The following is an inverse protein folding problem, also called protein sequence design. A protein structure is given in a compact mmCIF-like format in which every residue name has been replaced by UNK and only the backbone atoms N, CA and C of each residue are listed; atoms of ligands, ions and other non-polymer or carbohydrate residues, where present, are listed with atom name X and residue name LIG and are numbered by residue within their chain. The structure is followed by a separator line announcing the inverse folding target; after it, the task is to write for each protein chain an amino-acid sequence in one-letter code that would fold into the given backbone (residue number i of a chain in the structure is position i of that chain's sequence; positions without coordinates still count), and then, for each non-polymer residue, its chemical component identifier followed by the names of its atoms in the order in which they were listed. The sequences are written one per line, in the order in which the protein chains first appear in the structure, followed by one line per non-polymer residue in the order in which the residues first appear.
data_IF_185539678823
#
_entry.id   IF_185539678823
#
_cell.length_a   1.000
_cell.length_b   1.000
_cell.length_c   1.000
_cell.angle_alpha   90.00
_cell.angle_beta   90.00
_cell.angle_gamma   90.00
#
_symmetry.space_group_name_H-M   'P 1'
#
loop_
_entity.id
_entity.type
_entity.pdbx_description
1 polymer ?
2 non-polymer ?
3 non-polymer ?
4 non-polymer ?
5 water ?
#
# COMPACT_ATOMS: atom_id res chain seq x y z
N UNK A 21 -7.26 -26.48 12.67
CA UNK A 21 -7.95 -25.52 13.54
C UNK A 21 -9.19 -24.94 12.85
N UNK A 22 -10.05 -24.22 13.62
CA UNK A 22 -11.31 -23.64 13.15
C UNK A 22 -11.64 -22.32 13.89
N UNK A 23 -12.64 -21.56 13.36
CA UNK A 23 -13.14 -20.29 13.91
C UNK A 23 -14.47 -19.83 13.33
N UNK A 24 -15.27 -19.13 14.16
CA UNK A 24 -16.58 -18.62 13.79
C UNK A 24 -16.62 -17.08 13.58
N UNK A 25 -17.17 -16.65 12.44
CA UNK A 25 -17.37 -15.25 12.12
C UNK A 25 -18.83 -15.08 11.68
N UNK A 26 -19.62 -14.33 12.49
CA UNK A 26 -21.05 -14.05 12.30
C UNK A 26 -21.84 -15.30 11.95
N UNK A 27 -21.68 -16.34 12.81
CA UNK A 27 -22.34 -17.63 12.71
C UNK A 27 -21.83 -18.59 11.64
N UNK A 28 -20.79 -18.18 10.88
CA UNK A 28 -20.21 -18.99 9.82
C UNK A 28 -18.85 -19.56 10.18
N UNK A 29 -18.67 -20.85 9.97
CA UNK A 29 -17.45 -21.59 10.29
C UNK A 29 -16.40 -21.55 9.19
N UNK A 30 -15.13 -21.28 9.59
CA UNK A 30 -13.94 -21.16 8.74
C UNK A 30 -12.87 -22.10 9.23
N UNK A 31 -12.40 -22.98 8.34
CA UNK A 31 -11.32 -23.90 8.64
C UNK A 31 -10.03 -23.18 8.28
N UNK A 32 -9.04 -23.15 9.19
CA UNK A 32 -7.76 -22.48 8.96
C UNK A 32 -6.81 -23.34 8.09
N UNK A 33 -6.28 -22.78 6.97
CA UNK A 33 -5.33 -23.47 6.09
C UNK A 33 -3.91 -23.17 6.51
N UNK A 34 -3.60 -21.89 6.75
CA UNK A 34 -2.28 -21.41 7.15
C UNK A 34 -2.34 -19.98 7.69
N UNK A 35 -1.25 -19.55 8.33
CA UNK A 35 -1.07 -18.23 8.87
C UNK A 35 -0.34 -17.44 7.79
N UNK A 36 -0.89 -16.27 7.41
CA UNK A 36 -0.26 -15.40 6.42
C UNK A 36 0.64 -14.34 7.11
N UNK A 37 0.04 -13.45 7.89
CA UNK A 37 0.77 -12.39 8.58
C UNK A 37 0.63 -12.41 10.08
N UNK A 38 1.25 -11.40 10.75
CA UNK A 38 1.20 -11.17 12.21
C UNK A 38 1.65 -9.76 12.56
N UNK A 40 0.92 -7.34 14.82
CA UNK A 40 1.54 -7.61 16.11
C UNK A 40 0.60 -8.31 17.06
N UNK A 41 -0.48 -7.58 17.47
CA UNK A 41 -1.60 -8.06 18.30
C UNK A 41 -2.71 -8.57 17.33
N UNK A 42 -2.36 -8.61 16.03
CA UNK A 42 -3.16 -9.07 14.90
C UNK A 42 -2.44 -10.22 14.19
N UNK A 43 -3.22 -11.20 13.71
CA UNK A 43 -2.75 -12.34 12.93
C UNK A 43 -3.68 -12.42 11.69
N UNK A 44 -3.13 -12.75 10.51
CA UNK A 44 -3.92 -12.89 9.29
C UNK A 44 -3.78 -14.35 8.88
N UNK A 45 -4.90 -15.01 8.54
CA UNK A 45 -4.89 -16.42 8.17
C UNK A 45 -5.56 -16.68 6.83
N UNK A 46 -5.12 -17.74 6.13
CA UNK A 46 -5.76 -18.23 4.94
C UNK A 46 -6.79 -19.26 5.44
N UNK A 47 -8.07 -19.07 5.10
CA UNK A 47 -9.14 -19.92 5.63
C UNK A 47 -10.07 -20.50 4.54
N UNK A 48 -10.93 -21.47 4.88
CA UNK A 48 -11.94 -22.00 3.95
C UNK A 48 -13.30 -21.93 4.62
N UNK A 49 -14.34 -21.50 3.89
CA UNK A 49 -15.69 -21.46 4.47
C UNK A 49 -16.41 -22.84 4.33
N UNK A 50 -17.69 -22.92 4.75
CA UNK A 50 -18.50 -24.14 4.66
C UNK A 50 -18.75 -24.57 3.18
N UNK A 51 -18.78 -23.60 2.22
CA UNK A 51 -18.96 -23.83 0.78
C UNK A 51 -17.59 -24.09 0.07
N UNK A 52 -16.53 -24.36 0.87
CA UNK A 52 -15.15 -24.66 0.46
C UNK A 52 -14.41 -23.54 -0.32
N UNK A 53 -14.86 -22.26 -0.15
CA UNK A 53 -14.23 -21.06 -0.74
C UNK A 53 -13.15 -20.50 0.16
N UNK A 54 -12.10 -19.94 -0.47
CA UNK A 54 -10.92 -19.37 0.19
C UNK A 54 -11.04 -17.85 0.51
N UNK A 55 -10.63 -17.48 1.74
CA UNK A 55 -10.64 -16.10 2.23
C UNK A 55 -9.43 -15.87 3.10
N UNK A 56 -9.28 -14.62 3.60
CA UNK A 56 -8.26 -14.23 4.59
C UNK A 56 -9.01 -13.67 5.79
N UNK A 57 -8.71 -14.18 6.97
CA UNK A 57 -9.35 -13.66 8.16
C UNK A 57 -8.31 -12.91 8.97
N UNK A 58 -8.55 -11.61 9.17
CA UNK A 58 -7.67 -10.83 10.00
C UNK A 58 -8.25 -10.82 11.42
N UNK A 59 -7.52 -11.45 12.34
CA UNK A 59 -7.87 -11.48 13.74
C UNK A 59 -7.03 -10.38 14.43
N UNK A 60 -7.68 -9.51 15.25
CA UNK A 60 -7.08 -8.42 16.03
C UNK A 60 -7.47 -8.62 17.51
N UNK A 61 -6.49 -8.57 18.41
CA UNK A 61 -6.75 -8.70 19.84
C UNK A 61 -6.94 -7.31 20.46
N UNK A 62 -8.12 -7.06 21.07
CA UNK A 62 -8.42 -5.74 21.65
C UNK A 62 -8.17 -5.65 23.14
N UNK A 63 -7.57 -6.73 23.73
CA UNK A 63 -7.28 -6.90 25.17
C UNK A 63 -6.52 -5.73 25.82
N UNK A 64 -5.42 -5.26 25.19
CA UNK A 64 -4.61 -4.15 25.70
C UNK A 64 -4.68 -2.90 24.78
N UNK A 65 -5.83 -2.71 24.12
CA UNK A 65 -6.10 -1.60 23.19
C UNK A 65 -6.87 -0.46 23.89
N UNK A 66 -6.34 0.77 23.81
CA UNK A 66 -6.97 1.94 24.42
C UNK A 66 -8.07 2.50 23.51
N UNK A 67 -8.78 3.55 23.96
CA UNK A 67 -9.87 4.16 23.21
C UNK A 67 -9.45 4.81 21.90
N UNK A 68 -8.26 5.45 21.86
CA UNK A 68 -7.70 6.08 20.66
C UNK A 68 -7.39 4.99 19.62
N UNK A 69 -6.87 3.84 20.09
CA UNK A 69 -6.53 2.68 19.25
C UNK A 69 -7.82 2.07 18.68
N UNK A 70 -8.81 1.82 19.55
CA UNK A 70 -10.11 1.26 19.17
C UNK A 70 -10.79 2.14 18.17
N UNK A 71 -10.71 3.44 18.40
CA UNK A 71 -11.30 4.39 17.49
C UNK A 71 -10.62 4.46 16.14
N UNK A 72 -9.29 4.27 16.09
CA UNK A 72 -8.53 4.26 14.84
C UNK A 72 -8.87 3.01 14.01
N UNK A 73 -9.06 1.85 14.70
CA UNK A 73 -9.43 0.53 14.16
C UNK A 73 -10.84 0.55 13.60
N UNK A 74 -11.79 1.25 14.26
CA UNK A 74 -13.18 1.33 13.85
C UNK A 74 -13.31 2.24 12.65
N UNK A 75 -12.49 3.30 12.64
CA UNK A 75 -12.45 4.28 11.56
C UNK A 75 -11.92 3.65 10.28
N UNK A 76 -10.84 2.87 10.37
CA UNK A 76 -10.28 2.17 9.24
C UNK A 76 -11.28 1.15 8.65
N UNK A 77 -11.98 0.36 9.53
CA UNK A 77 -12.97 -0.63 9.12
C UNK A 77 -14.12 0.04 8.37
N UNK A 78 -14.63 1.17 8.85
CA UNK A 78 -15.72 1.90 8.19
C UNK A 78 -15.31 2.45 6.85
N UNK A 79 -14.02 2.93 6.74
CA UNK A 79 -13.53 3.44 5.46
C UNK A 79 -13.36 2.34 4.46
N UNK A 80 -12.77 1.18 4.88
CA UNK A 80 -12.62 -0.01 4.03
C UNK A 80 -13.97 -0.53 3.50
N UNK A 81 -14.93 -0.65 4.39
CA UNK A 81 -16.26 -1.10 4.06
C UNK A 81 -16.99 -0.11 3.11
N UNK A 82 -16.82 1.24 3.28
CA UNK A 82 -17.44 2.24 2.40
C UNK A 82 -16.83 2.22 0.99
N UNK A 83 -15.48 2.29 0.94
CA UNK A 83 -14.67 2.40 -0.25
C UNK A 83 -14.62 1.16 -1.13
N UNK A 84 -15.26 0.07 -0.65
CA UNK A 84 -15.45 -1.23 -1.32
C UNK A 84 -16.10 -0.98 -2.66
N UNK A 85 -17.30 -0.32 -2.58
CA UNK A 85 -18.22 0.03 -3.65
C UNK A 85 -17.60 0.87 -4.73
N UNK A 86 -16.65 1.78 -4.37
CA UNK A 86 -15.99 2.75 -5.26
C UNK A 86 -14.87 2.23 -6.15
N UNK A 87 -14.15 1.17 -5.73
CA UNK A 87 -13.05 0.64 -6.54
C UNK A 87 -12.75 -0.79 -6.27
N UNK A 88 -12.51 -1.55 -7.35
CA UNK A 88 -12.11 -2.94 -7.25
C UNK A 88 -10.60 -3.06 -6.92
N UNK A 89 -9.85 -1.92 -6.87
CA UNK A 89 -8.42 -1.88 -6.52
C UNK A 89 -8.21 -1.75 -5.01
N UNK A 90 -9.31 -1.79 -4.24
CA UNK A 90 -9.33 -1.80 -2.77
C UNK A 90 -9.71 -3.27 -2.39
N UNK A 91 -8.99 -3.89 -1.42
CA UNK A 91 -9.27 -5.25 -0.94
C UNK A 91 -10.76 -5.43 -0.52
N UNK A 92 -11.37 -6.59 -0.88
CA UNK A 92 -12.75 -6.86 -0.51
C UNK A 92 -12.80 -7.25 0.97
N UNK A 93 -13.77 -6.67 1.69
CA UNK A 93 -14.14 -6.92 3.07
C UNK A 93 -15.57 -7.51 2.93
N UNK A 94 -15.68 -8.82 3.18
CA UNK A 94 -16.91 -9.59 3.01
C UNK A 94 -17.84 -9.54 4.20
N UNK A 95 -17.26 -9.52 5.41
CA UNK A 95 -17.98 -9.51 6.67
C UNK A 95 -16.95 -9.26 7.77
N UNK A 96 -17.44 -8.93 8.97
CA UNK A 96 -16.61 -8.76 10.16
C UNK A 96 -17.39 -9.00 11.43
N UNK A 97 -16.67 -9.33 12.52
CA UNK A 97 -17.23 -9.51 13.85
C UNK A 97 -16.38 -8.67 14.81
N UNK A 98 -16.98 -7.64 15.42
CA UNK A 98 -16.29 -6.75 16.37
C UNK A 98 -16.94 -6.94 17.73
N UNK A 99 -16.15 -7.27 18.74
CA UNK A 99 -16.60 -7.34 20.13
C UNK A 99 -15.60 -6.49 20.91
N UNK A 100 -15.68 -6.53 22.26
CA UNK A 100 -14.78 -5.80 23.14
C UNK A 100 -13.40 -6.45 23.29
N UNK A 101 -13.30 -7.76 23.03
CA UNK A 101 -12.07 -8.54 23.15
C UNK A 101 -11.37 -8.74 21.80
N UNK A 102 -12.14 -8.79 20.68
CA UNK A 102 -11.56 -9.05 19.36
C UNK A 102 -12.29 -8.48 18.15
N UNK A 103 -11.57 -8.45 17.03
CA UNK A 103 -12.04 -8.14 15.69
C UNK A 103 -11.68 -9.35 14.77
N UNK A 104 -12.65 -9.81 13.96
CA UNK A 104 -12.50 -10.84 12.93
C UNK A 104 -13.00 -10.18 11.67
N UNK A 105 -12.17 -10.13 10.64
CA UNK A 105 -12.49 -9.51 9.35
C UNK A 105 -12.31 -10.55 8.27
N UNK A 106 -13.39 -10.85 7.52
CA UNK A 106 -13.38 -11.81 6.41
C UNK A 106 -13.14 -11.00 5.11
N UNK A 107 -12.00 -11.22 4.52
CA UNK A 107 -11.59 -10.48 3.35
C UNK A 107 -11.23 -11.42 2.22
N UNK A 108 -10.91 -10.86 1.04
CA UNK A 108 -10.46 -11.72 -0.05
C UNK A 108 -9.00 -12.11 0.19
N UNK A 109 -8.60 -13.24 -0.36
CA UNK A 109 -7.23 -13.70 -0.25
C UNK A 109 -6.43 -13.30 -1.52
N UNK A 110 -5.25 -12.74 -1.29
CA UNK A 110 -4.35 -12.42 -2.39
C UNK A 110 -3.40 -13.56 -2.62
N UNK A 111 -2.55 -13.45 -3.63
CA UNK A 111 -1.55 -14.47 -3.92
C UNK A 111 -0.31 -14.14 -3.10
N UNK A 112 0.14 -12.87 -3.13
CA UNK A 112 1.36 -12.40 -2.46
C UNK A 112 1.28 -10.88 -2.30
N UNK A 113 2.02 -10.30 -1.35
CA UNK A 113 2.04 -8.84 -1.22
C UNK A 113 3.10 -8.35 -2.23
N UNK A 114 3.04 -7.09 -2.62
CA UNK A 114 3.98 -6.54 -3.61
C UNK A 114 5.44 -6.54 -3.13
N UNK A 115 5.70 -6.32 -1.82
CA UNK A 115 7.08 -6.31 -1.29
C UNK A 115 7.76 -7.66 -1.41
N UNK A 116 7.07 -8.76 -1.00
CA UNK A 116 7.56 -10.13 -1.06
C UNK A 116 7.77 -10.57 -2.51
N UNK A 117 6.87 -10.12 -3.39
CA UNK A 117 6.92 -10.45 -4.79
C UNK A 117 8.12 -9.81 -5.49
N UNK A 118 8.34 -8.49 -5.26
CA UNK A 118 9.44 -7.74 -5.86
C UNK A 118 10.82 -8.23 -5.35
N UNK A 119 10.89 -8.62 -4.05
CA UNK A 119 12.10 -9.15 -3.42
C UNK A 119 12.52 -10.51 -4.02
N UNK A 120 11.54 -11.40 -4.32
CA UNK A 120 11.73 -12.72 -4.92
C UNK A 120 12.11 -12.61 -6.41
N UNK A 121 11.38 -11.76 -7.16
CA UNK A 121 11.58 -11.52 -8.59
C UNK A 121 12.89 -10.81 -8.92
N UNK A 122 13.61 -11.34 -9.93
CA UNK A 122 14.87 -10.77 -10.43
C UNK A 122 14.59 -9.45 -11.18
N UNK A 123 13.83 -9.52 -12.28
CA UNK A 123 13.48 -8.35 -13.08
C UNK A 123 11.97 -8.29 -13.31
N UNK A 124 11.42 -7.05 -13.37
CA UNK A 124 10.00 -6.81 -13.64
C UNK A 124 9.79 -6.46 -15.12
N UNK A 125 8.81 -7.12 -15.75
CA UNK A 125 8.43 -6.89 -17.15
C UNK A 125 7.79 -5.47 -17.26
N UNK A 126 8.08 -4.70 -18.31
CA UNK A 126 7.54 -3.34 -18.41
C UNK A 126 6.03 -3.22 -18.50
N UNK A 127 5.37 -4.28 -19.02
CA UNK A 127 3.93 -4.34 -19.16
C UNK A 127 3.27 -4.57 -17.80
N UNK A 128 3.79 -5.51 -16.99
CA UNK A 128 3.21 -5.77 -15.67
C UNK A 128 3.41 -4.60 -14.73
N UNK A 129 4.56 -3.91 -14.83
CA UNK A 129 4.91 -2.74 -14.04
C UNK A 129 3.92 -1.59 -14.31
N UNK A 130 3.61 -1.33 -15.61
CA UNK A 130 2.67 -0.30 -16.05
C UNK A 130 1.28 -0.67 -15.52
N UNK A 131 0.86 -1.94 -15.73
CA UNK A 131 -0.41 -2.48 -15.24
C UNK A 131 -0.54 -2.26 -13.73
N UNK A 132 0.53 -2.56 -12.96
CA UNK A 132 0.62 -2.39 -11.49
C UNK A 132 0.58 -0.94 -11.08
N UNK A 133 1.25 -0.06 -11.84
CA UNK A 133 1.27 1.38 -11.61
C UNK A 133 -0.15 1.96 -11.73
N UNK A 134 -0.88 1.59 -12.81
CA UNK A 134 -2.26 2.01 -13.04
C UNK A 134 -3.17 1.67 -11.87
N UNK A 135 -3.03 0.45 -11.30
CA UNK A 135 -3.81 -0.06 -10.17
C UNK A 135 -3.51 0.71 -8.90
N UNK A 136 -2.21 1.00 -8.67
CA UNK A 136 -1.73 1.80 -7.55
C UNK A 136 -2.35 3.18 -7.62
N UNK A 137 -2.32 3.84 -8.82
CA UNK A 137 -2.95 5.16 -8.99
C UNK A 137 -4.46 5.13 -8.70
N UNK A 138 -5.20 4.14 -9.25
CA UNK A 138 -6.64 4.00 -9.06
C UNK A 138 -7.04 3.86 -7.57
N UNK A 139 -6.37 2.96 -6.81
CA UNK A 139 -6.58 2.67 -5.38
C UNK A 139 -6.31 3.92 -4.52
N UNK A 140 -5.17 4.58 -4.77
CA UNK A 140 -4.82 5.81 -4.05
C UNK A 140 -5.75 6.96 -4.43
N UNK A 141 -6.06 7.14 -5.71
CA UNK A 141 -7.01 8.17 -6.18
C UNK A 141 -8.31 8.08 -5.39
N UNK A 142 -8.91 6.87 -5.33
CA UNK A 142 -10.15 6.55 -4.60
C UNK A 142 -10.13 7.01 -3.13
N UNK A 143 -9.02 6.76 -2.40
CA UNK A 143 -8.91 7.15 -1.00
C UNK A 143 -8.86 8.66 -0.86
N UNK A 144 -8.11 9.34 -1.74
CA UNK A 144 -8.00 10.80 -1.80
C UNK A 144 -9.34 11.45 -2.07
N UNK A 145 -10.19 10.84 -2.91
CA UNK A 145 -11.53 11.35 -3.21
C UNK A 145 -12.47 11.33 -1.98
N UNK A 146 -12.13 10.52 -0.95
CA UNK A 146 -12.86 10.40 0.31
C UNK A 146 -12.19 11.12 1.49
N UNK A 147 -11.19 11.95 1.19
CA UNK A 147 -10.49 12.71 2.19
C UNK A 147 -9.33 12.02 2.89
N UNK A 148 -8.94 10.86 2.38
CA UNK A 148 -7.90 10.08 3.03
C UNK A 148 -6.54 10.17 2.33
N UNK A 149 -5.51 10.47 3.11
CA UNK A 149 -4.13 10.38 2.65
C UNK A 149 -3.49 9.27 3.46
N UNK A 150 -2.97 8.25 2.79
CA UNK A 150 -2.45 7.10 3.51
C UNK A 150 -1.26 7.46 4.38
N UNK A 151 -0.32 8.19 3.80
CA UNK A 151 0.77 8.81 4.54
C UNK A 151 1.90 7.82 4.83
N UNK A 152 1.66 6.54 4.58
CA UNK A 152 2.69 5.53 4.75
C UNK A 152 2.59 4.44 3.71
N UNK A 153 2.79 4.81 2.46
CA UNK A 153 2.78 3.86 1.35
C UNK A 153 4.13 3.22 1.17
N UNK A 154 4.11 1.91 1.00
CA UNK A 154 5.25 1.00 0.87
C UNK A 154 4.71 -0.12 -0.02
N UNK A 155 5.55 -0.97 -0.68
CA UNK A 155 4.99 -2.06 -1.46
C UNK A 155 4.22 -3.06 -0.61
N UNK A 156 4.49 -3.15 0.72
CA UNK A 156 3.78 -4.06 1.66
C UNK A 156 2.28 -3.77 1.80
N UNK A 157 1.84 -2.52 1.46
CA UNK A 157 0.44 -2.07 1.54
C UNK A 157 -0.41 -2.50 0.36
N UNK A 158 0.22 -3.18 -0.63
CA UNK A 158 -0.41 -3.66 -1.87
C UNK A 158 -0.36 -5.17 -1.96
N UNK A 159 -1.38 -5.74 -2.59
CA UNK A 159 -1.55 -7.18 -2.69
C UNK A 159 -1.85 -7.60 -4.11
N UNK A 160 -1.18 -8.66 -4.61
CA UNK A 160 -1.46 -9.17 -5.94
C UNK A 160 -2.59 -10.19 -5.84
N UNK A 161 -3.69 -9.93 -6.54
CA UNK A 161 -4.85 -10.80 -6.56
C UNK A 161 -5.26 -10.92 -8.02
N UNK A 162 -5.00 -12.06 -8.66
CA UNK A 162 -5.41 -12.32 -10.05
C UNK A 162 -4.78 -11.30 -11.02
N UNK A 163 -3.46 -11.14 -10.93
CA UNK A 163 -2.70 -10.20 -11.77
C UNK A 163 -3.15 -8.76 -11.60
N UNK A 164 -3.82 -8.48 -10.49
CA UNK A 164 -4.37 -7.18 -10.17
C UNK A 164 -3.82 -6.76 -8.84
N UNK A 165 -3.33 -5.55 -8.78
CA UNK A 165 -2.78 -5.01 -7.54
C UNK A 165 -3.91 -4.31 -6.73
N UNK A 166 -4.03 -4.67 -5.45
CA UNK A 166 -5.04 -4.09 -4.56
C UNK A 166 -4.43 -3.49 -3.30
N UNK A 167 -4.93 -2.31 -2.88
CA UNK A 167 -4.53 -1.64 -1.62
C UNK A 167 -5.16 -2.34 -0.41
N UNK A 168 -4.33 -2.71 0.56
CA UNK A 168 -4.80 -3.44 1.74
C UNK A 168 -5.28 -2.59 2.91
N UNK A 169 -4.67 -1.42 3.12
CA UNK A 169 -5.06 -0.56 4.23
C UNK A 169 -5.01 0.93 3.86
N UNK A 170 -5.52 1.79 4.73
CA UNK A 170 -5.66 3.22 4.46
C UNK A 170 -4.77 4.13 5.29
N UNK A 171 -4.00 3.57 6.22
CA UNK A 171 -3.09 4.32 7.07
C UNK A 171 -3.70 4.92 8.33
N UNK A 172 -5.02 4.68 8.57
CA UNK A 172 -5.75 5.21 9.73
C UNK A 172 -5.47 4.40 11.00
N UNK A 173 -5.59 3.05 10.96
CA UNK A 173 -5.38 2.19 12.13
C UNK A 173 -3.96 2.31 12.73
N UNK A 174 -3.86 2.31 14.08
CA UNK A 174 -2.60 2.36 14.83
C UNK A 174 -1.83 1.03 14.66
N UNK A 188 6.67 -4.62 6.20
CA UNK A 188 7.75 -3.65 6.33
C UNK A 188 7.51 -2.75 7.55
N UNK A 189 8.33 -2.89 8.59
CA UNK A 189 8.15 -2.13 9.82
C UNK A 189 8.98 -0.83 9.95
N UNK A 190 8.30 0.30 9.78
CA UNK A 190 8.86 1.64 9.92
C UNK A 190 10.02 2.04 9.02
N UNK A 191 9.97 1.65 7.72
CA UNK A 191 10.98 2.00 6.72
C UNK A 191 10.87 3.50 6.36
N UNK A 192 12.00 4.18 6.07
CA UNK A 192 11.98 5.60 5.68
C UNK A 192 12.26 5.83 4.17
N UNK A 193 12.51 4.74 3.41
CA UNK A 193 12.83 4.77 1.98
C UNK A 193 11.72 5.39 1.10
N UNK A 194 10.46 5.36 1.58
CA UNK A 194 9.28 5.86 0.83
C UNK A 194 8.72 7.13 1.44
N UNK A 195 9.39 7.68 2.48
CA UNK A 195 9.00 8.89 3.19
C UNK A 195 9.22 10.19 2.39
N UNK A 196 8.16 11.01 2.21
CA UNK A 196 8.35 12.28 1.49
C UNK A 196 9.12 13.32 2.33
N UNK A 197 9.86 14.27 1.68
CA UNK A 197 10.60 15.28 2.45
C UNK A 197 9.79 16.08 3.45
N UNK A 198 8.53 16.44 3.11
CA UNK A 198 7.61 17.20 3.99
C UNK A 198 7.24 16.45 5.30
N UNK A 199 7.23 15.10 5.26
CA UNK A 199 6.90 14.22 6.39
C UNK A 199 8.06 14.12 7.37
N UNK A 200 9.31 14.28 6.85
CA UNK A 200 10.54 14.27 7.63
C UNK A 200 10.67 15.62 8.36
N UNK A 201 10.27 16.73 7.69
CA UNK A 201 10.30 18.09 8.26
C UNK A 201 9.29 18.26 9.42
N UNK A 202 8.01 17.85 9.19
CA UNK A 202 6.90 17.94 10.14
C UNK A 202 7.11 17.12 11.42
N UNK A 216 1.83 17.04 4.94
CA UNK A 216 0.98 15.91 4.54
C UNK A 216 -0.33 16.32 3.83
N UNK A 217 -0.28 16.21 2.50
CA UNK A 217 -1.36 16.49 1.56
C UNK A 217 -1.40 15.23 0.66
N UNK A 218 -2.36 15.10 -0.31
CA UNK A 218 -2.29 13.93 -1.23
C UNK A 218 -0.93 13.77 -1.95
N UNK A 219 -0.16 14.87 -2.10
CA UNK A 219 1.15 14.87 -2.76
C UNK A 219 2.18 14.03 -2.03
N UNK A 220 1.93 13.72 -0.75
CA UNK A 220 2.81 12.88 0.07
C UNK A 220 2.76 11.45 -0.42
N UNK A 221 1.55 10.99 -0.78
CA UNK A 221 1.29 9.66 -1.32
C UNK A 221 1.90 9.52 -2.70
N UNK A 222 1.95 10.65 -3.48
CA UNK A 222 2.58 10.72 -4.81
C UNK A 222 4.08 10.42 -4.70
N UNK A 223 4.78 11.04 -3.71
CA UNK A 223 6.19 10.78 -3.46
C UNK A 223 6.42 9.29 -3.19
N UNK A 224 5.63 8.71 -2.24
CA UNK A 224 5.74 7.31 -1.84
C UNK A 224 5.47 6.35 -2.99
N UNK A 225 4.47 6.65 -3.83
CA UNK A 225 4.16 5.87 -5.04
C UNK A 225 5.33 5.94 -6.06
N UNK A 226 5.94 7.11 -6.19
CA UNK A 226 7.09 7.33 -7.07
C UNK A 226 8.29 6.49 -6.63
N UNK A 227 8.51 6.36 -5.30
CA UNK A 227 9.56 5.52 -4.73
C UNK A 227 9.35 4.03 -5.09
N UNK A 228 8.06 3.56 -5.07
CA UNK A 228 7.66 2.17 -5.40
C UNK A 228 7.89 1.94 -6.92
N UNK A 229 7.55 2.94 -7.76
CA UNK A 229 7.76 2.79 -9.19
C UNK A 229 9.25 2.83 -9.50
N UNK A 230 10.03 3.64 -8.75
CA UNK A 230 11.48 3.75 -8.87
C UNK A 230 12.14 2.40 -8.53
N UNK A 231 11.65 1.68 -7.48
CA UNK A 231 12.11 0.34 -7.10
C UNK A 231 11.82 -0.61 -8.28
N UNK A 232 10.56 -0.61 -8.80
CA UNK A 232 10.11 -1.44 -9.93
C UNK A 232 10.89 -1.16 -11.23
N UNK A 233 11.50 0.03 -11.34
CA UNK A 233 12.26 0.47 -12.51
C UNK A 233 13.75 0.11 -12.38
N UNK A 234 14.42 0.71 -11.36
CA UNK A 234 15.86 0.58 -11.12
C UNK A 234 16.32 -0.50 -10.11
N UNK A 235 15.38 -1.28 -9.57
CA UNK A 235 15.70 -2.36 -8.64
C UNK A 235 16.06 -1.97 -7.21
N UNK A 236 16.00 -0.67 -6.88
CA UNK A 236 16.27 -0.14 -5.53
C UNK A 236 15.47 1.17 -5.31
N UNK A 237 15.24 1.59 -4.06
CA UNK A 237 14.55 2.86 -3.78
C UNK A 237 15.56 4.02 -3.99
N UNK A 238 15.11 5.29 -4.25
CA UNK A 238 16.09 6.36 -4.55
C UNK A 238 17.25 6.59 -3.59
N UNK A 239 17.06 6.26 -2.28
CA UNK A 239 18.07 6.47 -1.23
C UNK A 239 18.47 5.17 -0.50
N UNK A 240 18.20 3.99 -1.13
CA UNK A 240 18.47 2.65 -0.58
C UNK A 240 19.95 2.44 -0.23
N UNK A 241 20.86 3.00 -1.03
CA UNK A 241 22.32 2.92 -0.88
C UNK A 241 22.86 3.55 0.41
N UNK A 242 22.06 4.39 1.10
CA UNK A 242 22.47 5.03 2.35
C UNK A 242 22.01 4.18 3.55
N UNK A 243 22.97 3.50 4.22
CA UNK A 243 22.72 2.63 5.39
C UNK A 243 22.16 3.44 6.56
N UNK A 244 22.99 4.38 7.09
CA UNK A 244 22.73 5.30 8.20
C UNK A 244 21.42 6.07 8.01
N UNK A 245 20.43 5.83 8.91
CA UNK A 245 19.10 6.46 8.84
C UNK A 245 19.15 7.97 8.93
N UNK A 246 20.04 8.54 9.79
CA UNK A 246 20.20 9.99 9.93
C UNK A 246 20.68 10.60 8.60
N UNK A 247 21.79 10.07 8.02
CA UNK A 247 22.33 10.54 6.75
C UNK A 247 21.32 10.36 5.60
N UNK A 248 20.45 9.33 5.67
CA UNK A 248 19.43 9.07 4.65
C UNK A 248 18.32 10.14 4.72
N UNK A 249 17.85 10.47 5.96
CA UNK A 249 16.80 11.48 6.19
C UNK A 249 17.31 12.85 5.76
N UNK A 250 18.62 13.06 5.92
CA UNK A 250 19.30 14.29 5.51
C UNK A 250 19.39 14.38 3.99
N UNK A 251 19.54 13.25 3.28
CA UNK A 251 19.63 13.23 1.82
C UNK A 251 18.27 13.49 1.13
N UNK A 252 17.18 12.93 1.68
CA UNK A 252 15.81 13.07 1.16
C UNK A 252 15.37 14.53 1.20
N UNK A 253 15.69 15.25 2.28
CA UNK A 253 15.33 16.66 2.37
C UNK A 253 16.27 17.60 1.60
N UNK A 254 17.54 17.18 1.41
CA UNK A 254 18.59 17.94 0.73
C UNK A 254 18.30 18.23 -0.76
N UNK A 255 18.04 19.51 -1.14
CA UNK A 255 17.79 19.83 -2.55
C UNK A 255 19.03 19.71 -3.45
N UNK A 256 20.22 19.93 -2.86
CA UNK A 256 21.50 19.81 -3.56
C UNK A 256 21.89 18.33 -3.74
N UNK A 257 21.10 17.40 -3.15
CA UNK A 257 21.31 15.96 -3.30
C UNK A 257 20.49 15.46 -4.48
N UNK A 258 21.16 15.28 -5.62
CA UNK A 258 20.53 14.89 -6.87
C UNK A 258 20.17 13.40 -6.94
N UNK A 259 18.86 13.12 -7.14
CA UNK A 259 18.36 11.76 -7.34
C UNK A 259 18.77 11.37 -8.78
N UNK A 260 19.54 10.28 -8.92
CA UNK A 260 19.96 9.79 -10.23
C UNK A 260 18.79 9.09 -10.93
N UNK A 261 18.57 9.44 -12.20
CA UNK A 261 17.53 8.82 -13.00
C UNK A 261 18.19 8.20 -14.25
N UNK A 262 18.91 7.04 -14.10
CA UNK A 262 19.58 6.44 -15.27
C UNK A 262 18.68 6.25 -16.48
N UNK A 263 19.23 6.52 -17.67
CA UNK A 263 18.52 6.39 -18.94
C UNK A 263 18.06 4.96 -19.22
N UNK A 264 16.76 4.82 -19.49
CA UNK A 264 16.09 3.56 -19.76
C UNK A 264 15.32 3.72 -21.11
N UNK A 265 14.99 2.62 -21.84
CA UNK A 265 14.26 2.77 -23.11
C UNK A 265 12.89 3.44 -23.00
N UNK A 266 12.32 3.52 -21.78
CA UNK A 266 11.03 4.14 -21.56
C UNK A 266 11.19 5.54 -20.99
N UNK A 267 11.19 6.54 -21.90
CA UNK A 267 11.34 7.95 -21.58
C UNK A 267 10.12 8.48 -20.78
N UNK A 268 8.90 7.95 -21.09
CA UNK A 268 7.63 8.27 -20.40
C UNK A 268 7.70 7.84 -18.93
N UNK A 269 8.29 6.65 -18.68
CA UNK A 269 8.52 6.09 -17.35
C UNK A 269 9.52 6.93 -16.60
N UNK A 270 10.57 7.43 -17.28
CA UNK A 270 11.59 8.28 -16.67
C UNK A 270 10.97 9.62 -16.25
N UNK A 271 10.09 10.18 -17.09
CA UNK A 271 9.42 11.44 -16.81
C UNK A 271 8.48 11.34 -15.62
N UNK A 272 7.73 10.21 -15.46
CA UNK A 272 6.83 9.96 -14.32
C UNK A 272 7.63 10.06 -13.02
N UNK A 273 8.78 9.34 -12.98
CA UNK A 273 9.70 9.25 -11.85
C UNK A 273 10.23 10.59 -11.44
N UNK A 274 10.68 11.40 -12.41
CA UNK A 274 11.18 12.75 -12.16
C UNK A 274 10.08 13.65 -11.60
N UNK A 275 8.82 13.47 -12.07
CA UNK A 275 7.62 14.24 -11.67
C UNK A 275 7.14 13.93 -10.25
N UNK A 276 7.22 12.65 -9.85
CA UNK A 276 6.80 12.15 -8.54
C UNK A 276 7.81 12.53 -7.49
N UNK A 277 9.09 12.43 -7.86
CA UNK A 277 10.22 12.67 -6.96
C UNK A 277 10.74 14.08 -6.88
N UNK A 278 9.80 15.06 -6.90
CA UNK A 278 10.07 16.50 -6.76
C UNK A 278 9.93 16.83 -5.29
N UNK A 279 11.02 17.26 -4.63
CA UNK A 279 11.04 17.57 -3.18
C UNK A 279 9.97 18.58 -2.72
N UNK A 280 9.66 19.60 -3.56
CA UNK A 280 8.63 20.60 -3.25
C UNK A 280 7.26 20.05 -3.63
N UNK A 281 6.38 19.83 -2.62
CA UNK A 281 5.04 19.28 -2.91
C UNK A 281 4.25 20.11 -3.93
N UNK A 282 4.48 21.44 -3.95
CA UNK A 282 3.86 22.38 -4.87
C UNK A 282 4.31 22.14 -6.30
N UNK A 283 5.53 21.58 -6.50
CA UNK A 283 6.13 21.27 -7.81
C UNK A 283 5.92 19.81 -8.24
N UNK A 284 5.26 19.02 -7.38
CA UNK A 284 4.99 17.61 -7.59
C UNK A 284 3.68 17.40 -8.34
N UNK A 285 3.67 16.42 -9.25
CA UNK A 285 2.50 16.03 -10.04
C UNK A 285 1.40 15.43 -9.11
N UNK A 286 0.13 15.66 -9.45
CA UNK A 286 -0.98 15.16 -8.69
C UNK A 286 -1.43 13.81 -9.26
N UNK A 287 -2.25 13.03 -8.50
CA UNK A 287 -2.83 11.78 -8.99
C UNK A 287 -3.68 12.02 -10.24
N UNK A 288 -4.65 12.99 -10.30
CA UNK A 288 -5.40 13.18 -11.58
C UNK A 288 -4.47 13.47 -12.79
N UNK A 289 -3.33 14.14 -12.55
CA UNK A 289 -2.36 14.45 -13.61
C UNK A 289 -1.58 13.22 -13.99
N UNK A 290 -1.27 12.34 -13.03
CA UNK A 290 -0.58 11.08 -13.32
C UNK A 290 -1.44 10.10 -14.13
N UNK A 291 -2.78 10.17 -13.96
CA UNK A 291 -3.75 9.32 -14.65
C UNK A 291 -3.96 9.74 -16.10
N UNK A 292 -3.50 10.95 -16.48
CA UNK A 292 -3.58 11.49 -17.86
C UNK A 292 -2.20 11.47 -18.54
N UNK A 293 -1.15 11.04 -17.81
CA UNK A 293 0.23 11.00 -18.29
C UNK A 293 0.42 9.99 -19.42
N UNK A 294 1.31 10.23 -20.42
CA UNK A 294 1.53 9.24 -21.50
C UNK A 294 1.90 7.82 -21.05
N UNK A 295 2.66 7.69 -19.93
CA UNK A 295 3.09 6.41 -19.40
C UNK A 295 1.92 5.48 -19.16
N UNK A 296 0.82 6.03 -18.62
CA UNK A 296 -0.41 5.32 -18.29
C UNK A 296 -1.39 5.22 -19.49
N UNK A 297 -1.24 6.09 -20.49
CA UNK A 297 -2.20 6.18 -21.59
C UNK A 297 -1.77 5.72 -22.97
N UNK A 298 -0.49 5.91 -23.31
CA UNK A 298 -0.02 5.61 -24.64
C UNK A 298 0.09 4.11 -24.92
N UNK A 299 -0.34 3.72 -26.12
CA UNK A 299 -0.33 2.34 -26.57
C UNK A 299 -1.57 1.59 -26.10
X LIG B 1 -3.32 -4.43 12.56
X LIG B 1 -4.11 -3.28 12.87
X LIG B 1 -5.46 -3.74 13.36
X LIG B 1 -6.42 -2.87 12.75
X LIG B 1 -7.66 -3.55 12.50
X LIG B 1 -8.45 -2.72 11.51
X LIG B 1 -7.65 -2.61 10.32
X LIG B 1 -8.38 -2.88 9.13
X LIG B 1 -7.49 -2.92 7.90
X LIG B 1 -7.31 -4.33 7.55
X LIG B 1 -6.51 -4.56 6.35
X LIG B 1 -5.00 -4.49 6.60
X LIG B 1 -4.51 -5.72 7.10
X LIG B 1 -3.22 -5.50 7.72
X LIG B 1 -2.59 -6.81 8.24
X LIG B 1 -2.24 -6.67 9.64
X LIG C 1 -5.37 -1.40 -18.55
X LIG C 1 -4.90 -2.40 -17.60
X LIG C 1 -3.68 -3.16 -18.13
X LIG C 1 -2.72 -2.25 -18.74
X LIG C 1 -1.45 -2.89 -18.85
X LIG C 1 -0.26 -1.99 -19.15
X LIG C 1 -0.46 -1.32 -20.40
X LIG D 1 -2.16 -12.72 0.79
X LIG D 1 -0.88 -12.46 1.11
X LIG D 1 -0.70 -11.29 2.38
X LIG D 1 -2.41 -11.10 2.51
X LIG D 1 -3.22 -10.28 3.35
X LIG D 1 -3.11 -11.93 1.57
X LIG D 1 -4.45 -11.94 1.40
X LIG D 1 -5.17 -11.16 2.16
X LIG D 1 -4.64 -10.30 3.15
X LIG D 1 -5.45 -9.52 4.00
X LIG D 1 -4.87 -8.76 4.96
X LIG D 1 -3.56 -8.70 5.18
X LIG D 1 -2.77 -9.43 4.38
X LIG E 1 -17.36 7.60 18.01
X LIG E 1 -16.73 6.33 17.84
X LIG E 1 -17.01 8.52 16.80
X LIG E 1 -15.83 9.28 17.02
X LIG F 1 3.94 -21.48 2.47
X LIG F 1 3.38 -22.65 1.86
X LIG F 1 2.52 -22.24 0.66
X LIG F 1 1.32 -23.05 0.62
X LIG F 1 0.78 -23.13 -0.71
X LIG F 1 -0.68 -22.69 -0.72
X LIG F 1 -0.74 -21.26 -0.93
X LIG F 1 -1.63 -20.94 -2.01
X LIG F 1 -1.33 -19.52 -2.57
X LIG F 1 -1.92 -18.44 -1.81
X LIG F 1 -0.86 -17.82 -1.08
X LIG F 1 -1.37 -16.81 -0.06
X LIG F 1 -0.46 -16.81 1.05
X LIG F 1 0.52 -15.77 0.98
X LIG F 1 1.49 -15.90 2.18
X LIG F 1 2.00 -17.26 2.27
X LIG G 1 -6.22 12.67 -6.01
X LIG G 1 -4.93 12.85 -5.48
X LIG G 1 -7.15 13.82 -5.55
X LIG G 1 -8.46 13.55 -6.06
X LIG H 1 14.56 16.98 -10.68
X LIG H 1 14.07 18.05 -9.89
X LIG H 1 13.44 15.97 -11.06
X LIG H 1 13.12 15.14 -9.95
X LIG I 1 10.22 22.69 -10.65
X LIG I 1 10.05 22.07 -11.94
X LIG I 1 8.57 21.76 -12.26
X LIG I 1 8.40 20.32 -12.35
X LIG I 1 7.76 19.89 -13.58
X LIG I 1 8.73 19.18 -14.55
X LIG I 1 9.02 17.78 -14.26
X LIG I 1 9.79 17.18 -15.34
X LIG I 1 11.22 16.81 -14.91
X LIG I 1 11.81 17.82 -14.07
X LIG J 1 -16.24 -1.44 -8.62
X LIG J 1 -16.62 -0.07 -8.67
X LIG J 1 -16.65 -2.07 -7.26
X LIG J 1 -16.26 -3.42 -7.23
#
# INVERSE_FOLDING_TARGET
MHHHHHHSSGVDLGTENLYFQSMSVKGRIYSILKQIGSGGSSKVFQVLNEKKQIYAIKYVNLEEADNQTLDSYRNEIAYLNKLQQHSDKIIRLYDYEITDQYIYMVMECGNIDLNSWLKKKKSIDPWERKSYWKNMLEAVHTIHQHGIVHSDLKPANFLIVDGMLKLIDFGIANQMQPDTTSVVKDSQVGTVNYMPPEAIKDMSSSRENGKSKSKISPKSDVWSLGCILYYMTYGKTPFQQIINQISKLHAIIDPNHEIEFPDIPEKDLQDVLKCCLKRDPKQRISIPELLAHPYVQIQTHPVNQMAKGTTEE
7PE O19 C18 C17 O16 C15 C14 O13 C12 C11 O10 C9 C8 O7 C6 C5 O4
7PE O19 C18 C17 O16 C15 C14 O13
ZO6 C9 C8 S C7 C C6 N1 C5 C4 C3 C2 N C1
EDO C1 O1 C2 O2
7PE O19 C18 C17 O16 C15 C14 O13 C12 C11 O10 C9 C8 O7 C6 C5 O4
EDO C1 O1 C2 O2
EDO C1 O1 C2 O2
7PE O19 C18 C17 O16 C15 C14 O13 C12 C11 O10
EDO C1 O1 C2 O2
#
